data_IF_630992378671
#
_entry.id   IF_630992378671
#
_cell.length_a   1.000
_cell.length_b   1.000
_cell.length_c   1.000
_cell.angle_alpha   90.00
_cell.angle_beta   90.00
_cell.angle_gamma   90.00
#
_symmetry.space_group_name_H-M   'P 1'
#
loop_
_entity.id
_entity.type
_entity.pdbx_description
1 polymer ?
#
# COMPACT_ATOMS: atom_id res chain seq x y z
N UNK A 1 51.24 1.95 -0.75
CA UNK A 1 51.43 0.44 -2.00
C UNK A 1 50.09 0.60 -2.43
N UNK A 2 50.02 1.11 -3.74
CA UNK A 2 48.65 0.79 -4.32
C UNK A 2 49.49 -0.05 -5.44
N UNK A 3 48.74 -1.35 -5.45
CA UNK A 3 49.30 -2.02 -6.48
C UNK A 3 47.74 -2.36 -7.30
N UNK A 4 47.33 -1.51 -8.18
CA UNK A 4 46.72 -1.81 -9.70
C UNK A 4 47.03 -2.68 -10.30
N UNK A 5 46.96 -3.68 -10.51
CA UNK A 5 47.31 -4.84 -11.60
C UNK A 5 47.39 -4.00 -13.22
N UNK A 6 48.36 -4.28 -13.59
CA UNK A 6 47.95 -4.20 -15.07
C UNK A 6 47.19 -5.19 -16.38
N UNK A 7 47.03 -6.08 -15.72
CA UNK A 7 45.90 -6.48 -15.89
C UNK A 7 44.37 -5.78 -16.10
N UNK A 8 44.18 -4.60 -15.16
CA UNK A 8 43.11 -3.90 -14.88
C UNK A 8 43.03 -3.08 -15.89
N UNK A 9 43.82 -2.45 -16.54
CA UNK A 9 43.57 -1.63 -17.51
C UNK A 9 43.35 -2.03 -18.95
N UNK A 10 44.42 -3.18 -19.28
CA UNK A 10 44.25 -3.95 -21.12
C UNK A 10 42.52 -4.35 -20.77
N UNK A 11 41.66 -4.75 -20.00
CA UNK A 11 40.67 -4.92 -20.10
C UNK A 11 39.29 -3.57 -20.58
N UNK A 12 40.21 -2.93 -20.40
CA UNK A 12 38.84 -1.55 -20.65
C UNK A 12 39.21 -1.35 -22.14
N UNK A 13 40.54 -0.97 -22.74
CA UNK A 13 40.82 -1.06 -24.07
C UNK A 13 40.16 -2.08 -25.11
N UNK A 14 39.74 -3.01 -24.58
CA UNK A 14 39.59 -4.15 -25.57
C UNK A 14 37.89 -3.67 -25.37
N UNK A 15 37.58 -3.82 -24.56
CA UNK A 15 35.65 -3.26 -24.14
C UNK A 15 35.09 -2.45 -24.93
N UNK A 16 35.97 -0.99 -24.64
CA UNK A 16 35.16 0.17 -24.79
C UNK A 16 35.06 0.70 -26.31
N UNK A 17 36.06 -0.24 -27.23
CA UNK A 17 35.71 0.12 -28.54
C UNK A 17 34.47 -0.67 -29.21
N UNK A 18 34.34 -1.96 -28.61
CA UNK A 18 33.02 -3.02 -29.05
C UNK A 18 32.06 -2.55 -28.90
N UNK A 19 31.74 -1.80 -27.49
CA UNK A 19 30.28 -0.82 -27.27
C UNK A 19 29.90 -0.09 -27.80
N UNK A 20 30.69 0.91 -28.41
CA UNK A 20 30.41 2.04 -29.05
C UNK A 20 30.51 1.53 -30.51
N UNK A 21 30.82 0.45 -30.80
CA UNK A 21 30.61 -0.07 -32.59
C UNK A 21 29.26 -0.67 -32.72
N UNK A 22 28.85 -1.03 -31.69
CA UNK A 22 27.28 -1.93 -31.13
C UNK A 22 26.39 -1.06 -31.25
N UNK A 23 26.51 0.23 -30.52
CA UNK A 23 25.60 1.57 -30.20
C UNK A 23 25.38 2.16 -31.71
N UNK A 24 26.66 2.56 -32.73
CA UNK A 24 26.24 3.05 -33.82
C UNK A 24 26.04 1.74 -34.94
N UNK A 25 25.80 0.52 -34.79
CA UNK A 25 25.11 -0.30 -35.13
C UNK A 25 23.84 0.08 -35.01
N UNK A 26 23.44 0.22 -33.99
CA UNK A 26 21.87 0.03 -33.60
C UNK A 26 21.42 1.18 -34.38
N UNK A 27 21.87 2.73 -34.25
CA UNK A 27 21.92 3.79 -34.79
C UNK A 27 21.58 4.34 -36.18
N UNK A 28 22.69 3.03 -37.46
CA UNK A 28 22.12 3.11 -38.24
C UNK A 28 21.07 2.20 -38.68
N UNK A 29 21.21 1.17 -38.14
CA UNK A 29 19.45 -0.14 -38.07
C UNK A 29 18.29 0.97 -38.05
N UNK A 30 18.27 1.72 -37.00
CA UNK A 30 16.74 2.29 -36.63
C UNK A 30 16.70 3.37 -37.75
N UNK A 31 17.46 4.42 -38.18
CA UNK A 31 17.48 5.45 -39.43
C UNK A 31 17.41 4.82 -40.42
N UNK A 32 17.84 3.86 -41.05
CA UNK A 32 17.76 2.43 -42.36
C UNK A 32 16.18 2.27 -42.55
N UNK A 33 15.45 1.74 -40.95
CA UNK A 33 13.99 1.58 -40.65
C UNK A 33 13.00 2.80 -41.53
N UNK A 34 13.17 4.07 -40.68
CA UNK A 34 12.75 5.11 -41.03
C UNK A 34 13.04 5.61 -42.21
N UNK A 35 14.01 5.37 -42.96
CA UNK A 35 14.09 5.75 -44.54
C UNK A 35 13.69 4.96 -45.74
N UNK A 36 13.21 3.41 -45.36
CA UNK A 36 13.17 2.60 -46.23
C UNK A 36 11.43 2.54 -46.27
N UNK A 37 10.91 2.67 -44.91
CA UNK A 37 9.39 3.07 -44.94
C UNK A 37 8.64 4.24 -45.92
N UNK A 38 8.83 4.42 -47.18
CA UNK A 38 8.32 5.31 -48.44
C UNK A 38 7.30 5.45 -48.60
N UNK A 39 6.03 6.17 -48.72
CA UNK A 39 4.77 6.14 -49.40
C UNK A 39 3.79 5.41 -49.61
N UNK A 40 2.78 5.36 -48.64
CA UNK A 40 2.07 5.12 -48.91
C UNK A 40 0.66 6.00 -48.17
N UNK A 41 -0.06 6.67 -49.48
CA UNK A 41 -0.78 7.76 -48.77
C UNK A 41 -1.79 6.79 -48.62
N UNK A 42 -2.39 7.20 -47.49
CA UNK A 42 -3.22 6.80 -46.74
C UNK A 42 -4.15 8.23 -46.38
N UNK A 43 -6.01 7.97 -46.55
CA UNK A 43 -6.54 8.94 -46.61
C UNK A 43 -6.84 9.41 -45.07
N UNK A 44 -7.04 10.85 -45.07
CA UNK A 44 -7.18 11.44 -43.45
C UNK A 44 -8.54 10.97 -42.95
N UNK A 45 -8.40 10.17 -41.92
CA UNK A 45 -9.93 9.85 -40.92
C UNK A 45 -9.99 11.17 -40.33
N UNK A 46 -10.90 11.26 -39.56
CA UNK A 46 -11.16 12.02 -38.42
C UNK A 46 -10.70 12.13 -37.06
N UNK A 47 -10.28 13.12 -36.24
CA UNK A 47 -9.68 12.90 -35.02
C UNK A 47 -10.25 11.88 -34.30
N UNK A 48 -10.07 10.73 -34.03
CA UNK A 48 -10.27 9.53 -32.39
C UNK A 48 -9.60 10.42 -31.48
N UNK A 49 -10.65 10.84 -30.77
CA UNK A 49 -10.17 11.85 -29.41
C UNK A 49 -9.92 11.01 -28.70
N UNK A 50 -8.49 10.33 -28.60
CA UNK A 50 -8.29 9.76 -27.00
C UNK A 50 -9.04 10.46 -26.20
N UNK A 51 -10.11 9.94 -25.28
CA UNK A 51 -10.28 10.31 -24.19
C UNK A 51 -9.67 10.23 -23.19
N UNK A 52 -8.58 11.31 -22.80
CA UNK A 52 -7.98 10.99 -21.54
C UNK A 52 -8.53 10.64 -20.19
N UNK A 53 -8.33 9.51 -20.27
CA UNK A 53 -9.28 8.05 -18.75
C UNK A 53 -8.46 9.41 -17.49
N UNK A 54 -9.17 10.17 -16.85
CA UNK A 54 -8.63 11.02 -15.86
C UNK A 54 -8.11 9.68 -14.84
N UNK A 55 -6.48 10.16 -15.07
CA UNK A 55 -5.54 8.73 -14.86
C UNK A 55 -5.39 9.14 -12.81
N UNK A 56 -6.61 8.46 -11.74
CA UNK A 56 -6.16 8.65 -10.76
C UNK A 56 -5.06 7.63 -10.39
N UNK A 57 -3.85 8.11 -10.07
CA UNK A 57 -2.60 7.45 -10.02
C UNK A 57 -3.03 6.98 -8.63
N UNK A 58 -2.99 5.40 -8.79
CA UNK A 58 -3.17 4.38 -7.63
C UNK A 58 -1.62 4.67 -6.69
N UNK A 59 -1.88 5.57 -5.60
CA UNK A 59 -1.06 5.16 -4.60
C UNK A 59 -1.02 4.75 -3.61
N UNK A 60 -2.35 3.99 -3.28
CA UNK A 60 -2.15 3.16 -2.30
C UNK A 60 -1.79 1.59 -2.61
N UNK A 61 -1.35 0.63 -1.60
CA UNK A 61 -1.02 -0.49 -1.86
C UNK A 61 -1.64 -1.66 -0.41
N UNK A 62 -2.42 -2.65 -0.53
CA UNK A 62 -2.42 -3.31 0.61
C UNK A 62 -1.55 -4.63 0.71
N UNK A 63 -0.72 -4.66 1.61
CA UNK A 63 0.40 -5.81 1.69
C UNK A 63 -0.10 -6.65 2.90
N UNK A 64 -0.45 -7.62 2.35
CA UNK A 64 -0.84 -8.79 3.09
C UNK A 64 0.63 -9.94 3.65
N UNK A 65 0.79 -9.71 4.76
CA UNK A 65 2.12 -9.83 5.56
C UNK A 65 2.18 -11.35 5.75
N UNK A 66 2.92 -12.18 5.70
CA UNK A 66 3.32 -13.85 6.25
C UNK A 66 2.06 -14.66 6.21
N UNK A 67 0.92 -14.31 5.31
CA UNK A 67 -0.19 -15.27 6.06
C UNK A 67 0.24 -16.42 5.07
N UNK A 68 0.62 -16.99 5.71
CA UNK A 68 1.29 -18.50 4.84
C UNK A 68 1.26 -19.74 5.86
N UNK A 69 0.91 -20.94 5.28
CA UNK A 69 0.92 -22.19 6.19
C UNK A 69 2.08 -22.37 6.80
N UNK A 70 3.22 -21.98 7.11
CA UNK A 70 4.17 -21.96 7.73
C UNK A 70 3.99 -21.66 9.07
N UNK A 71 2.87 -20.51 9.92
CA UNK A 71 2.68 -20.47 11.01
C UNK A 71 1.39 -21.97 11.68
N UNK A 72 0.34 -22.41 10.60
CA UNK A 72 -0.56 -22.96 11.00
C UNK A 72 0.38 -24.60 11.53
N UNK A 73 1.83 -24.76 11.18
CA UNK A 73 2.83 -26.04 11.51
C UNK A 73 3.72 -25.65 12.98
N UNK A 74 3.63 -23.98 13.81
CA UNK A 74 4.23 -23.77 14.62
C UNK A 74 3.59 -24.22 16.07
N UNK A 75 4.85 -24.50 17.49
CA UNK A 75 3.87 -25.17 18.32
C UNK A 75 2.96 -24.34 19.36
N UNK A 76 3.13 -22.78 18.59
CA UNK A 76 2.01 -21.57 19.52
C UNK A 76 0.80 -21.99 18.85
N UNK A 77 0.47 -21.80 17.45
CA UNK A 77 -0.62 -21.80 16.95
C UNK A 77 -1.59 -22.14 17.29
N UNK A 78 -2.66 -20.99 17.65
CA UNK A 78 -4.06 -21.10 17.87
C UNK A 78 -5.11 -20.44 17.22
N UNK A 79 -6.52 -21.78 16.86
CA UNK A 79 -7.68 -20.64 16.03
C UNK A 79 -8.15 -19.39 16.81
N UNK A 80 -7.62 -19.74 17.98
CA UNK A 80 -8.33 -18.25 18.99
C UNK A 80 -8.50 -16.92 18.36
N UNK A 81 -9.53 -16.57 18.03
CA UNK A 81 -9.97 -15.28 17.36
C UNK A 81 -9.10 -14.78 15.43
N UNK A 82 -9.36 -16.55 14.96
CA UNK A 82 -8.52 -16.92 13.95
C UNK A 82 -9.78 -16.18 12.35
N UNK A 83 -11.11 -16.75 13.01
CA UNK A 83 -12.60 -16.26 12.33
C UNK A 83 -12.06 -14.24 12.40
N UNK A 84 -12.48 -14.12 13.16
CA UNK A 84 -12.51 -12.50 12.99
C UNK A 84 -11.33 -11.86 12.05
N UNK A 85 -10.23 -12.63 12.50
CA UNK A 85 -8.95 -11.93 11.53
C UNK A 85 -9.33 -12.73 9.98
N UNK A 86 -10.11 -13.86 9.81
CA UNK A 86 -10.18 -14.11 8.76
C UNK A 86 -11.26 -13.22 7.76
N UNK A 87 -12.18 -12.87 8.78
CA UNK A 87 -13.14 -12.20 7.60
C UNK A 87 -12.39 -10.58 7.61
N UNK A 88 -12.15 -10.08 8.65
CA UNK A 88 -11.47 -8.55 8.29
C UNK A 88 -10.56 -8.90 7.18
N UNK A 89 -9.56 -9.71 6.88
CA UNK A 89 -8.17 -9.80 6.04
C UNK A 89 -9.10 -10.20 4.48
N UNK A 90 -9.85 -11.06 4.30
CA UNK A 90 -11.03 -11.00 3.11
C UNK A 90 -11.26 -9.85 2.65
N UNK A 91 -12.24 -9.29 3.74
CA UNK A 91 -12.66 -8.28 3.23
C UNK A 91 -11.80 -6.88 2.88
N UNK A 92 -10.77 -6.85 3.59
CA UNK A 92 -9.49 -5.91 3.47
C UNK A 92 -9.10 -6.14 1.82
N UNK A 93 -8.64 -7.24 1.67
CA UNK A 93 -8.57 -7.63 0.28
C UNK A 93 -9.06 -7.40 -0.45
N UNK A 94 -10.57 -7.60 -0.69
CA UNK A 94 -12.01 -7.23 -1.42
C UNK A 94 -12.14 -5.81 -1.31
N UNK A 95 -11.85 -5.05 -0.40
CA UNK A 95 -11.86 -3.58 -0.50
C UNK A 95 -11.14 -3.61 -1.31
N UNK A 96 -9.32 -3.44 -0.90
CA UNK A 96 -8.78 -2.93 -1.83
C UNK A 96 -9.06 -3.67 -3.69
N UNK A 97 -8.99 -4.80 -3.55
CA UNK A 97 -9.46 -5.03 -4.89
C UNK A 97 -10.33 -4.21 -6.04
N UNK A 98 -11.65 -3.91 -4.91
CA UNK A 98 -12.72 -2.66 -5.35
C UNK A 98 -12.07 -1.14 -5.70
N UNK A 99 -11.27 -0.52 -5.03
CA UNK A 99 -10.44 0.41 -5.53
C UNK A 99 -9.29 0.28 -6.70
N UNK A 100 -9.40 -0.93 -7.17
CA UNK A 100 -8.24 -1.07 -8.07
C UNK A 100 -6.36 -0.97 -7.51
N UNK A 101 -6.58 -1.31 -5.90
CA UNK A 101 -5.70 -1.04 -5.80
C UNK A 101 -4.90 -2.61 -5.94
N UNK A 102 -3.04 -2.73 -5.86
CA UNK A 102 -2.47 -3.64 -5.91
C UNK A 102 -2.78 -4.59 -4.50
N UNK A 103 -2.96 -5.69 -4.66
CA UNK A 103 -2.82 -6.81 -3.46
C UNK A 103 -1.83 -7.41 -3.31
N UNK A 104 -0.84 -6.90 -2.51
CA UNK A 104 0.61 -7.27 -2.50
C UNK A 104 1.19 -8.77 -1.40
N UNK A 105 1.45 -10.04 -1.82
CA UNK A 105 1.40 -10.90 -0.85
C UNK A 105 2.98 -11.08 -0.43
N UNK A 106 3.39 -11.00 0.24
CA UNK A 106 4.87 -11.19 0.84
C UNK A 106 4.87 -12.38 1.76
N UNK A 107 6.09 -13.09 1.69
CA UNK A 107 6.51 -14.44 2.59
C UNK A 107 7.63 -14.31 3.24
N UNK A 108 7.58 -15.18 4.29
CA UNK A 108 8.69 -15.41 4.94
C UNK A 108 9.53 -16.51 4.53
N UNK A 109 10.54 -16.83 4.19
CA UNK A 109 11.57 -17.79 4.34
C UNK A 109 12.68 -18.15 4.75
N UNK A 110 13.08 -19.10 5.80
CA UNK A 110 14.13 -19.22 6.23
C UNK A 110 14.47 -21.07 6.78
N UNK A 111 14.61 -21.68 7.93
CA UNK A 111 14.18 -22.77 8.36
C UNK A 111 13.36 -23.54 9.17
N UNK A 112 13.07 -24.82 8.71
CA UNK A 112 11.99 -25.90 9.17
C UNK A 112 10.71 -25.43 8.46
N UNK A 113 9.94 -25.00 8.86
CA UNK A 113 8.57 -25.16 8.25
C UNK A 113 8.80 -23.86 7.70
N UNK A 114 9.30 -22.74 7.42
CA UNK A 114 9.69 -21.71 7.10
C UNK A 114 10.75 -21.85 6.03
N UNK A 115 11.50 -23.07 5.76
CA UNK A 115 12.09 -23.24 4.38
C UNK A 115 11.11 -23.31 3.21
N UNK A 116 11.20 -23.16 2.50
CA UNK A 116 10.85 -23.05 0.67
C UNK A 116 10.27 -24.81 0.35
N UNK A 117 11.49 -25.65 1.18
CA UNK A 117 11.49 -27.35 0.66
C UNK A 117 10.39 -27.72 1.75
N UNK A 118 10.32 -27.00 2.35
CA UNK A 118 8.94 -27.91 3.47
C UNK A 118 7.59 -28.00 2.67
N UNK A 119 7.11 -26.89 1.36
CA UNK A 119 5.85 -27.11 0.83
C UNK A 119 4.80 -25.92 2.17
N UNK A 120 5.37 -25.31 3.09
CA UNK A 120 4.26 -24.16 3.98
C UNK A 120 4.33 -23.15 3.72
N UNK A 121 5.34 -22.69 2.76
CA UNK A 121 6.00 -21.40 2.36
C UNK A 121 4.65 -20.71 1.16
N UNK A 122 3.45 -21.11 1.30
CA UNK A 122 2.70 -21.12 0.52
C UNK A 122 1.03 -19.98 1.52
N UNK A 123 0.01 -19.33 0.54
CA UNK A 123 -0.77 -19.30 1.35
C UNK A 123 -1.36 -20.15 2.31
N UNK A 124 -2.03 -19.41 3.48
CA UNK A 124 -3.44 -20.64 3.50
C UNK A 124 -4.66 -20.32 2.99
N UNK A 125 -5.06 -21.65 3.16
CA UNK A 125 -6.08 -22.00 2.19
C UNK A 125 -7.24 -20.72 2.55
N UNK A 126 -7.89 -20.35 3.44
CA UNK A 126 -9.10 -19.26 3.19
C UNK A 126 -7.98 -18.27 3.15
N UNK A 127 -7.39 -17.98 2.55
CA UNK A 127 -6.85 -16.40 2.06
C UNK A 127 -7.28 -15.71 0.55
N UNK A 128 -7.56 -15.01 0.33
CA UNK A 128 -8.41 -15.02 -1.13
C UNK A 128 -7.41 -14.33 -2.11
N UNK A 129 -6.40 -15.07 -2.22
CA UNK A 129 -4.96 -14.60 -3.02
C UNK A 129 -5.05 -15.18 -4.63
N UNK A 130 -4.80 -14.23 -5.53
CA UNK A 130 -4.81 -14.19 -7.01
C UNK A 130 -4.09 -15.09 -7.52
N UNK A 131 -4.29 -15.41 -8.69
CA UNK A 131 -2.90 -15.68 -9.67
C UNK A 131 -1.76 -14.99 -10.07
N UNK A 132 -2.68 -13.28 -10.13
CA UNK A 132 -1.62 -12.21 -10.72
C UNK A 132 -1.13 -11.33 -9.61
N UNK A 133 -1.93 -11.90 -8.17
CA UNK A 133 -1.33 -10.52 -7.34
C UNK A 133 0.20 -10.63 -7.39
N UNK A 134 0.87 -10.11 -7.17
CA UNK A 134 2.25 -9.70 -6.58
C UNK A 134 2.47 -10.59 -5.58
N UNK A 135 3.69 -11.15 -5.46
CA UNK A 135 4.22 -12.09 -4.46
C UNK A 135 5.87 -11.35 -4.12
N UNK A 136 6.00 -10.97 -2.93
CA UNK A 136 7.18 -11.36 -2.96
C UNK A 136 7.91 -12.44 -1.96
N UNK A 137 9.35 -12.37 -1.29
CA UNK A 137 9.68 -13.32 -0.03
C UNK A 137 10.65 -12.45 0.48
N UNK A 138 10.98 -12.60 2.10
CA UNK A 138 12.00 -12.15 2.86
C UNK A 138 12.52 -12.84 3.66
N UNK A 139 13.96 -12.50 4.08
CA UNK A 139 14.41 -13.73 5.60
C UNK A 139 14.65 -12.66 6.36
N UNK A 140 13.89 -11.36 6.68
CA UNK A 140 13.74 -10.39 8.18
C UNK A 140 12.48 -10.27 8.05
N UNK A 141 12.42 -9.51 9.31
CA UNK A 141 11.05 -8.98 9.73
C UNK A 141 10.08 -8.31 8.53
N UNK A 142 10.95 -7.11 8.37
CA UNK A 142 10.50 -6.16 7.63
C UNK A 142 10.01 -6.64 6.15
N UNK A 143 8.99 -6.20 5.79
CA UNK A 143 8.53 -6.31 4.06
C UNK A 143 9.18 -6.10 3.16
N UNK A 144 10.38 -4.60 3.30
CA UNK A 144 10.92 -3.95 2.77
C UNK A 144 12.52 -4.02 2.18
N UNK A 145 12.72 -4.28 3.05
CA UNK A 145 14.39 -3.85 2.55
C UNK A 145 15.43 -4.63 1.81
N UNK A 146 15.34 -6.30 1.69
CA UNK A 146 15.81 -6.96 0.74
C UNK A 146 14.63 -7.92 -0.30
N UNK A 147 13.88 -7.35 -0.10
CA UNK A 147 12.48 -8.63 -0.83
C UNK A 147 12.34 -7.92 -1.88
N UNK A 148 13.14 -6.99 -2.39
CA UNK A 148 12.60 -5.86 -3.74
C UNK A 148 11.37 -5.20 -3.41
N UNK A 149 10.27 -5.28 -2.65
CA UNK A 149 8.94 -4.51 -3.05
C UNK A 149 9.41 -2.97 -2.58
N UNK A 150 10.08 -2.84 -1.67
CA UNK A 150 10.45 -0.99 -1.78
C UNK A 150 11.10 -0.68 -3.23
N UNK A 151 12.23 -1.02 -4.17
CA UNK A 151 12.06 -0.53 -5.41
C UNK A 151 10.84 -0.95 -6.34
N UNK A 152 9.87 -1.86 -5.83
CA UNK A 152 8.82 -2.27 -7.33
C UNK A 152 7.46 -1.35 -6.73
N UNK A 153 7.42 -0.67 -5.67
CA UNK A 153 6.46 -0.16 -4.79
C UNK A 153 6.85 1.47 -5.47
N UNK A 154 8.03 2.17 -5.81
CA UNK A 154 8.59 3.29 -5.88
C UNK A 154 8.47 3.57 -7.33
N UNK A 155 8.13 2.49 -8.09
CA UNK A 155 8.46 2.34 -9.63
C UNK A 155 6.91 2.55 -9.90
N UNK A 156 5.82 2.38 -9.47
CA UNK A 156 4.54 2.83 -9.38
C UNK A 156 3.94 4.16 -8.91
N UNK A 157 4.72 4.71 -8.64
CA UNK A 157 4.21 6.01 -7.55
C UNK A 157 3.67 5.67 -6.30
N UNK A 158 3.97 4.60 -5.88
CA UNK A 158 2.98 3.79 -5.01
C UNK A 158 3.94 4.45 -3.14
N UNK A 159 2.57 5.74 -2.69
CA UNK A 159 3.16 6.57 -1.35
C UNK A 159 2.52 6.23 0.12
N UNK A 160 1.38 5.24 0.02
CA UNK A 160 0.53 4.79 0.82
C UNK A 160 0.46 3.04 1.22
N UNK A 161 0.69 2.96 1.90
CA UNK A 161 0.75 1.34 1.93
C UNK A 161 -0.21 1.28 3.70
N UNK A 162 -0.85 -0.19 3.02
CA UNK A 162 -2.04 -0.67 4.16
C UNK A 162 -1.50 -2.02 5.01
N UNK A 163 -1.00 -2.26 5.85
CA UNK A 163 -0.81 -2.89 6.37
C UNK A 163 -1.29 -3.80 7.27
N UNK A 164 -1.56 -5.43 7.08
CA UNK A 164 -2.44 -6.13 7.41
C UNK A 164 -1.53 -8.00 7.10
N UNK A 165 -2.02 -9.07 8.32
CA UNK A 165 -1.33 -9.98 8.17
C UNK A 165 -0.15 -10.33 9.70
N UNK A 166 0.31 -11.42 9.33
CA UNK A 166 1.10 -12.15 10.46
C UNK A 166 2.62 -11.48 10.83
N UNK A 167 3.04 -11.86 12.22
CA UNK A 167 2.40 -11.79 12.99
C UNK A 167 2.17 -9.85 13.18
N UNK A 168 0.98 -9.55 14.09
CA UNK A 168 1.17 -7.71 14.42
C UNK A 168 2.22 -7.57 15.01
N UNK A 169 2.64 -8.04 16.34
CA UNK A 169 3.93 -7.03 16.68
C UNK A 169 5.23 -7.24 15.88
N UNK A 170 5.50 -8.25 15.04
CA UNK A 170 6.76 -8.88 14.62
C UNK A 170 6.80 -8.24 13.15
N UNK A 171 6.24 -9.23 12.20
CA UNK A 171 6.42 -8.96 10.54
C UNK A 171 5.77 -7.42 10.15
N UNK A 172 4.39 -7.44 10.93
CA UNK A 172 3.77 -6.27 10.69
C UNK A 172 4.31 -5.24 11.27
N UNK A 173 4.03 -4.97 12.65
CA UNK A 173 4.73 -3.90 12.79
C UNK A 173 6.11 -3.17 12.51
N UNK A 174 7.12 -4.38 12.68
CA UNK A 174 8.81 -3.83 12.14
C UNK A 174 8.36 -3.31 10.74
N UNK A 175 7.24 -3.74 9.76
CA UNK A 175 7.11 -3.17 8.31
C UNK A 175 6.74 -1.88 8.40
N UNK A 176 5.61 -1.67 9.66
CA UNK A 176 4.67 -0.70 9.31
C UNK A 176 5.96 0.74 9.86
N UNK A 177 6.57 0.40 10.74
CA UNK A 177 8.08 1.44 11.38
C UNK A 177 8.53 1.68 10.29
N UNK A 178 9.04 0.25 9.27
CA UNK A 178 10.39 0.82 8.03
C UNK A 178 9.65 1.88 7.26
N UNK A 179 8.32 1.47 7.01
CA UNK A 179 7.36 2.20 5.70
C UNK A 179 7.11 3.92 6.35
N UNK A 180 6.96 3.84 7.37
CA UNK A 180 7.06 5.00 8.06
C UNK A 180 8.57 6.06 8.00
N UNK A 181 9.06 5.40 7.98
CA UNK A 181 10.82 6.18 8.43
C UNK A 181 11.11 6.34 6.84
N UNK A 182 11.05 5.19 5.74
CA UNK A 182 10.87 5.32 4.67
C UNK A 182 10.18 6.40 3.68
N UNK A 183 9.10 7.17 4.13
CA UNK A 183 8.68 7.69 3.71
C UNK A 183 7.11 7.60 3.24
N UNK A 184 6.63 6.45 3.27
CA UNK A 184 5.29 6.24 3.07
C UNK A 184 4.27 6.51 3.77
N UNK A 185 2.92 7.03 3.43
CA UNK A 185 2.10 7.11 4.61
C UNK A 185 1.56 5.33 5.24
N UNK A 186 1.28 5.34 6.12
CA UNK A 186 0.71 3.77 6.87
C UNK A 186 -0.58 4.07 7.25
N UNK A 187 -1.46 3.00 7.00
CA UNK A 187 -2.75 2.39 7.19
C UNK A 187 -2.30 1.04 7.97
N UNK A 188 -3.06 0.82 9.43
CA UNK A 188 -2.56 -0.37 9.97
C UNK A 188 -3.93 -1.07 10.21
N UNK A 189 -4.29 -1.98 9.79
CA UNK A 189 -5.66 -2.86 10.48
C UNK A 189 -5.51 -3.41 11.18
N UNK A 190 -5.80 -3.47 12.11
CA UNK A 190 -5.48 -4.09 13.22
C UNK A 190 -6.43 -5.41 13.54
N UNK A 191 -7.43 -5.44 13.40
CA UNK A 191 -8.75 -6.65 13.39
C UNK A 191 -7.95 -7.99 11.64
N UNK A 192 -7.66 -6.97 10.98
CA UNK A 192 -6.83 -7.79 9.64
C UNK A 192 -5.31 -7.73 9.99
N UNK A 193 -4.69 -7.91 11.35
CA UNK A 193 -3.51 -8.51 11.50
C UNK A 193 -4.04 -9.64 12.86
N UNK A 194 -2.57 -10.77 13.03
CA UNK A 194 -3.03 -11.94 14.13
C UNK A 194 -1.94 -12.21 14.82
N UNK A 195 -1.95 -12.51 15.90
CA UNK A 195 -0.82 -12.75 16.51
C UNK A 195 -1.25 -14.37 18.09
N UNK A 196 0.12 -14.37 18.19
CA UNK A 196 -0.30 -15.60 19.68
C UNK A 196 -0.25 -14.85 20.94
N UNK A 197 -0.56 -15.61 22.33
CA UNK A 197 0.19 -15.16 23.31
C UNK A 197 1.60 -15.79 23.40
N UNK A 198 2.01 -14.50 23.97
CA UNK A 198 3.73 -14.84 24.47
C UNK A 198 4.34 -14.83 25.52
N UNK A 199 5.19 -15.28 26.04
CA UNK A 199 5.98 -15.13 27.53
C UNK A 199 6.31 -14.08 27.51
N UNK A 200 5.92 -12.73 28.71
CA UNK A 200 6.80 -11.64 29.20
C UNK A 200 8.80 -12.73 29.26
N UNK A 201 9.69 -11.50 29.49
CA UNK A 201 11.14 -11.67 30.30
C UNK A 201 10.77 -12.30 31.30
N UNK A 202 9.81 -12.67 32.37
CA UNK A 202 9.63 -13.13 33.73
C UNK A 202 9.07 -14.64 33.96
N UNK A 203 8.68 -14.95 32.63
CA UNK A 203 8.21 -15.73 32.25
C UNK A 203 6.21 -15.79 32.29
N UNK A 204 6.05 -14.66 32.67
CA UNK A 204 4.53 -14.55 32.84
C UNK A 204 3.63 -14.68 31.25
N UNK A 205 2.37 -15.53 30.98
CA UNK A 205 1.59 -15.04 29.61
C UNK A 205 1.50 -13.63 29.45
N UNK A 206 1.39 -13.42 28.65
CA UNK A 206 0.85 -11.85 27.95
C UNK A 206 -0.03 -12.47 26.42
N UNK A 207 -1.63 -12.19 26.71
CA UNK A 207 -2.73 -12.92 26.32
C UNK A 207 -2.20 -11.95 24.70
N UNK A 208 -2.89 -12.63 23.66
CA UNK A 208 -2.71 -12.08 22.26
C UNK A 208 -3.19 -10.60 22.02
N UNK A 209 -4.26 -10.56 22.81
CA UNK A 209 -5.18 -9.18 22.83
C UNK A 209 -4.35 -7.90 23.43
N UNK A 210 -3.39 -8.13 24.28
CA UNK A 210 -2.79 -7.30 25.31
C UNK A 210 -1.62 -6.89 24.41
N UNK A 211 -0.71 -7.85 23.51
CA UNK A 211 -0.08 -7.97 22.72
C UNK A 211 -0.51 -6.90 21.36
N UNK A 212 -1.53 -6.88 20.56
CA UNK A 212 -2.04 -6.28 19.68
C UNK A 212 -2.55 -4.53 20.14
N UNK A 213 -3.14 -4.53 21.41
CA UNK A 213 -3.45 -3.38 21.78
C UNK A 213 -1.84 -2.96 22.35
N UNK A 214 -0.94 -3.54 22.68
CA UNK A 214 0.46 -2.62 22.87
C UNK A 214 1.03 -1.97 21.27
N UNK A 215 1.10 -3.07 20.68
CA UNK A 215 1.60 -2.80 18.86
C UNK A 215 0.77 -1.34 18.51
N UNK A 216 -0.62 -1.29 19.17
CA UNK A 216 -1.81 -0.49 18.52
C UNK A 216 -1.67 1.05 19.18
N UNK A 217 -1.11 1.12 20.51
CA UNK A 217 -0.69 1.75 21.20
C UNK A 217 0.60 2.44 20.83
N UNK A 218 1.59 1.65 20.71
CA UNK A 218 2.76 1.92 19.96
C UNK A 218 3.41 2.76 18.87
N UNK A 219 2.12 2.17 17.58
CA UNK A 219 2.14 2.60 16.14
C UNK A 219 1.11 3.87 16.17
N UNK A 220 0.19 3.84 16.75
CA UNK A 220 -0.35 4.75 16.80
C UNK A 220 -0.06 6.48 16.28
N UNK A 221 -0.24 7.11 15.98
CA UNK A 221 -0.05 8.67 15.51
C UNK A 221 1.95 9.03 15.68
N UNK A 222 2.16 7.89 15.32
CA UNK A 222 3.68 8.04 15.08
C UNK A 222 4.60 7.04 14.42
N UNK A 223 3.77 6.48 13.46
CA UNK A 223 4.19 5.02 12.44
C UNK A 223 3.45 4.89 11.47
N UNK A 224 1.85 4.83 12.22
CA UNK A 224 0.72 4.37 11.48
C UNK A 224 -0.71 5.24 11.71
N UNK A 225 -1.47 5.22 10.74
CA UNK A 225 -3.32 5.32 11.36
C UNK A 225 -3.34 3.67 11.88
N UNK A 226 -3.68 3.65 12.73
CA UNK A 226 -3.84 2.20 13.66
C UNK A 226 -5.29 2.60 13.45
N UNK A 227 -6.32 1.51 12.90
CA UNK A 227 -7.77 0.98 12.57
C UNK A 227 -8.10 -0.35 12.50
N UNK A 228 -9.25 -0.25 12.96
CA UNK A 228 -10.29 -1.58 12.09
C UNK A 228 -10.77 -2.16 11.07
N UNK A 229 -10.77 -2.85 10.05
CA UNK A 229 -11.26 -2.65 8.90
C UNK A 229 -12.64 -1.88 8.44
N UNK A 230 -13.18 -2.12 9.71
CA UNK A 230 -14.68 -0.97 9.39
C UNK A 230 -14.44 -0.08 9.93
N UNK A 231 -13.62 0.80 10.47
CA UNK A 231 -13.31 2.40 10.47
C UNK A 231 -12.72 2.60 9.56
N UNK A 232 -11.55 1.86 8.87
CA UNK A 232 -10.85 2.07 7.60
C UNK A 232 -11.85 2.23 6.49
N UNK A 233 -13.10 0.94 6.29
CA UNK A 233 -13.33 1.11 5.29
C UNK A 233 -14.56 2.62 6.00
N UNK A 234 -14.59 3.52 6.37
CA UNK A 234 -15.04 4.60 6.71
C UNK A 234 -14.94 6.52 7.14
N UNK A 235 -13.79 6.80 6.59
CA UNK A 235 -12.56 6.49 6.31
C UNK A 235 -12.16 6.45 4.78
N UNK A 236 -12.43 7.88 3.84
CA UNK A 236 -12.48 7.63 2.84
C UNK A 236 -10.87 7.13 1.82
N UNK A 237 -10.54 6.88 0.68
CA UNK A 237 -9.46 7.39 -0.03
C UNK A 237 -9.31 9.03 0.14
N UNK A 238 -8.36 9.31 -0.29
CA UNK A 238 -7.42 11.14 -0.07
C UNK A 238 -8.32 11.87 -0.85
N UNK A 239 -9.31 12.38 -1.30
CA UNK A 239 -9.74 13.47 -1.55
C UNK A 239 -10.83 14.08 -0.33
N UNK A 240 -12.28 13.60 -0.42
CA UNK A 240 -12.83 14.08 1.07
C UNK A 240 -12.43 13.69 2.12
N UNK A 241 -12.28 15.33 2.70
CA UNK A 241 -12.68 15.06 4.66
C UNK A 241 -13.54 14.02 5.05
N UNK A 242 -14.53 13.75 4.89
CA UNK A 242 -15.74 13.51 5.30
C UNK A 242 -16.59 12.19 4.63
N UNK A 243 -17.16 10.92 5.33
CA UNK A 243 -17.79 10.39 3.89
C UNK A 243 -18.90 10.23 4.60
N UNK A 244 -19.90 10.74 5.47
CA UNK A 244 -21.29 10.97 5.69
C UNK A 244 -21.52 12.55 5.70
N UNK A 245 -22.55 13.04 5.08
CA UNK A 245 -23.59 14.49 5.05
C UNK A 245 -23.56 14.86 6.17
N UNK A 246 -22.93 15.67 6.77
CA UNK A 246 -23.31 16.64 8.17
C UNK A 246 -24.91 16.61 8.62
N UNK A 247 -25.93 17.14 7.60
CA UNK A 247 -26.67 17.56 7.52
C UNK A 247 -27.80 16.21 7.88
N UNK A 248 -27.32 15.15 7.28
CA UNK A 248 -28.15 13.80 7.47
C UNK A 248 -27.85 12.42 7.58
N UNK A 249 -26.21 12.36 8.15
CA UNK A 249 -25.77 11.07 7.99
C UNK A 249 -25.31 10.44 7.06
N UNK A 250 -26.21 10.45 6.23
CA UNK A 250 -26.08 9.09 4.95
C UNK A 250 -24.73 9.34 4.10
N UNK A 251 -24.32 8.32 3.53
CA UNK A 251 -23.08 8.37 2.66
C UNK A 251 -23.51 9.47 1.62
N UNK A 252 -21.64 10.12 1.14
CA UNK A 252 -21.72 10.97 0.00
C UNK A 252 -22.09 10.32 -1.06
N UNK A 253 -23.12 10.94 -2.16
CA UNK A 253 -22.72 11.06 -3.51
C UNK A 253 -21.86 11.62 -4.30
N UNK A 254 -20.98 11.35 -5.22
CA UNK A 254 -19.73 10.94 -5.79
C UNK A 254 -19.94 12.76 -6.78
N UNK A 255 -21.30 13.11 -6.94
CA UNK A 255 -21.64 14.56 -7.74
C UNK A 255 -21.73 15.62 -6.73
N UNK A 256 -21.40 15.21 -5.36
CA UNK A 256 -22.04 16.06 -3.79
C UNK A 256 -20.74 16.22 -3.31
N UNK A 257 -19.47 16.60 -3.80
CA UNK A 257 -18.07 17.42 -3.42
C UNK A 257 -18.36 18.90 -4.12
N UNK A 258 -17.34 19.42 -2.95
CA UNK A 258 -17.53 20.61 -3.08
C UNK A 258 -16.31 21.07 -1.90
N UNK A 259 -15.50 22.20 -2.02
CA UNK A 259 -13.72 22.59 -1.12
C UNK A 259 -14.53 23.55 -0.15
N UNK A 260 -13.34 23.11 1.31
CA UNK A 260 -13.57 23.94 2.21
C UNK A 260 -11.83 24.07 2.55
N UNK A 261 -11.71 25.09 2.75
CA UNK A 261 -10.05 25.55 3.34
C UNK A 261 -9.23 24.70 3.11
N UNK A 262 -9.40 24.21 1.49
CA UNK A 262 -8.43 23.69 0.88
C UNK A 262 -8.57 22.12 1.29
N UNK A 263 -9.53 21.74 1.95
CA UNK A 263 -10.13 19.94 1.89
C UNK A 263 -11.47 19.95 1.07
N UNK A 264 -11.33 19.11 0.49
CA UNK A 264 -12.41 18.45 -0.83
C UNK A 264 -14.00 18.19 0.70
N UNK A 265 -15.13 18.71 0.19
CA UNK A 265 -15.93 18.05 1.44
C UNK A 265 -17.00 17.20 0.77
N UNK A 266 -17.97 16.79 1.48
CA UNK A 266 -18.96 16.23 0.57
C UNK A 266 -20.23 15.72 1.47
N UNK A 267 -21.36 15.86 0.58
CA UNK A 267 -22.82 15.81 1.26
C UNK A 267 -23.61 14.36 0.21
N UNK A 268 -24.78 14.43 0.76
CA UNK A 268 -25.53 13.36 0.16
C UNK A 268 -26.19 13.33 -0.92
N UNK A 269 -26.19 14.50 -1.41
CA UNK A 269 -27.26 15.14 -2.75
C UNK A 269 -26.56 16.61 -3.08
N UNK A 270 -26.70 16.92 -4.38
CA UNK A 270 -26.15 18.34 -5.08
C UNK A 270 -27.08 19.24 -4.05
N UNK A 271 -28.35 19.08 -3.79
CA UNK A 271 -28.92 19.89 -2.82
C UNK A 271 -28.01 20.67 -1.11
N UNK A 272 -27.19 19.49 -0.95
CA UNK A 272 -26.98 19.98 0.75
C UNK A 272 -25.48 20.38 0.25
N UNK A 273 -24.84 19.98 -0.69
CA UNK A 273 -23.65 20.46 -1.25
C UNK A 273 -23.50 22.02 -1.48
N UNK A 274 -24.51 22.77 -2.25
CA UNK A 274 -24.97 23.79 -2.73
C UNK A 274 -25.84 24.68 -1.92
N UNK A 275 -26.17 24.16 -1.12
CA UNK A 275 -26.90 25.14 0.30
C UNK A 275 -25.56 24.93 1.57
N UNK A 276 -24.63 24.44 1.57
CA UNK A 276 -23.50 24.85 2.20
C UNK A 276 -22.78 26.24 1.24
N UNK A 277 -22.73 26.17 0.43
CA UNK A 277 -21.68 26.91 -1.09
C UNK A 277 -22.35 28.02 -0.77
N UNK A 278 -23.51 28.60 -0.53
CA UNK A 278 -24.47 29.27 -1.30
C UNK A 278 -24.85 30.08 -0.03
N UNK A 279 -25.19 29.75 1.42
CA UNK A 279 -25.22 30.43 2.58
C UNK A 279 -24.48 30.04 3.92
N UNK A 280 -23.38 31.07 4.32
CA UNK A 280 -22.48 30.88 5.36
C UNK A 280 -22.77 30.34 6.71
N UNK A 281 -24.28 31.18 6.47
CA UNK A 281 -24.64 31.22 8.22
C UNK A 281 -25.72 30.41 8.25
N UNK A 282 -26.71 29.78 7.64
CA UNK A 282 -27.06 28.81 7.89
C UNK A 282 -26.58 27.38 7.63
N UNK A 283 -25.18 26.93 6.87
CA UNK A 283 -24.31 25.96 7.50
C UNK A 283 -23.42 26.06 8.18
N UNK A 284 -23.47 27.01 9.25
CA UNK A 284 -22.90 26.84 10.23
C UNK A 284 -21.95 25.92 11.32
N UNK A 285 -22.92 25.03 11.24
CA UNK A 285 -23.10 23.89 11.67
C UNK A 285 -22.31 23.10 10.96
N UNK A 286 -22.34 22.61 9.48
CA UNK A 286 -21.58 22.08 8.70
C UNK A 286 -20.03 22.38 9.09
N UNK A 287 -20.15 24.02 9.28
CA UNK A 287 -18.55 24.16 9.41
C UNK A 287 -17.95 23.88 10.34
N UNK A 288 -18.56 24.80 11.63
CA UNK A 288 -18.21 23.69 12.71
C UNK A 288 -17.59 22.15 12.76
N UNK A 289 -18.09 21.58 11.75
CA UNK A 289 -17.74 19.86 11.80
C UNK A 289 -16.76 19.37 10.72
N UNK A 290 -16.69 20.65 9.96
CA UNK A 290 -15.52 20.30 8.90
C UNK A 290 -14.42 20.91 9.93
N UNK A 291 -14.24 22.32 10.48
CA UNK A 291 -13.50 22.55 11.15
C UNK A 291 -12.83 21.34 12.03
N UNK A 292 -13.74 21.11 12.75
CA UNK A 292 -12.79 19.91 13.83
C UNK A 292 -12.50 18.57 12.93
N UNK A 293 -12.68 18.41 11.76
CA UNK A 293 -12.41 17.02 10.96
C UNK A 293 -11.03 17.91 10.86
N UNK A 294 -10.75 19.14 10.24
CA UNK A 294 -10.24 19.65 9.67
C UNK A 294 -8.99 20.04 10.91
N UNK A 295 -9.16 20.24 12.30
CA UNK A 295 -8.16 20.31 13.47
C UNK A 295 -7.77 19.03 13.55
N UNK A 296 -8.52 17.94 13.44
CA UNK A 296 -8.32 16.52 13.67
C UNK A 296 -6.93 15.69 13.17
N UNK A 297 -7.52 16.09 11.46
CA UNK A 297 -6.46 15.83 10.58
C UNK A 297 -5.18 17.10 10.20
N UNK A 298 -4.92 17.78 10.90
CA UNK A 298 -4.22 18.80 10.81
C UNK A 298 -3.15 18.32 12.24
N UNK A 299 -3.94 18.47 13.67
CA UNK A 299 -3.22 17.61 14.66
C UNK A 299 -2.85 16.02 14.12
N UNK A 300 -2.73 15.42 13.70
CA UNK A 300 -2.10 14.19 13.03
C UNK A 300 -0.54 14.83 12.42
N UNK A 301 -0.99 16.04 11.37
CA UNK A 301 0.37 16.56 10.87
C UNK A 301 0.98 17.77 11.38
N UNK A 302 0.96 17.97 12.43
CA UNK A 302 1.59 19.00 13.12
C UNK A 302 1.97 18.81 14.45
N UNK A 303 2.27 17.74 15.07
CA UNK A 303 2.98 16.99 16.06
C UNK A 303 4.03 16.64 15.17
N UNK A 304 5.49 16.84 16.18
CA UNK A 304 6.99 16.58 15.70
C UNK A 304 7.37 14.81 15.98
#
# INVERSE_FOLDING_TARGET
MNFVSEAALVHLEIVLPKMRSMADSVRSLSRQWWSDCGDLTIMTSPETQETEMSNSTINTALLVIDVQRSFEEMPFWSEDSLQDYQFAQNALIAHARALGWPVVFVYHTGRGVFSIDSGFVEPMDWVDRQAGDPVFYKRVHNALSESGLQPWLVQRGISHLVVSGIRTEQCCETTARFASDAGFEVDFILDATHTFAMSNAAGDPVPAIDIKLHTATVLQHRFAVVQTFDNFALVPERGTLNRHCPRSGKMLASDSLTEYRGYQVGFCNSHCSSGFTSDPVASHLDRLYFDRLIVQQAGVRSLP
#
